data_IF_487653742781
#
_entry.id   IF_487653742781
#
_cell.length_a   1.000
_cell.length_b   1.000
_cell.length_c   1.000
_cell.angle_alpha   90.00
_cell.angle_beta   90.00
_cell.angle_gamma   90.00
#
_symmetry.space_group_name_H-M   'P 1'
#
loop_
_entity.id
_entity.type
_entity.pdbx_description
1 polymer ?
#
# COMPACT_ATOMS: atom_id res chain seq x y z
N UNK A 1 7.94 16.22 9.72
CA UNK A 1 6.28 15.63 10.01
C UNK A 1 6.73 14.20 9.48
N UNK A 2 5.94 12.99 10.33
CA UNK A 2 6.01 11.87 9.80
C UNK A 2 4.84 11.88 8.83
N UNK A 3 5.29 10.74 8.12
CA UNK A 3 3.98 10.30 6.71
C UNK A 3 3.07 9.16 7.44
N UNK A 4 1.52 9.89 7.23
CA UNK A 4 1.17 8.77 8.04
C UNK A 4 0.26 7.57 7.45
N UNK A 5 0.58 7.51 6.14
CA UNK A 5 0.54 6.40 6.06
C UNK A 5 1.71 4.99 5.22
N UNK A 6 1.55 3.59 5.47
CA UNK A 6 2.74 2.93 5.43
C UNK A 6 2.23 2.06 4.31
N UNK A 7 3.59 1.47 3.57
CA UNK A 7 3.12 0.96 2.00
C UNK A 7 3.44 -0.31 2.07
N UNK A 8 3.06 -1.53 2.20
CA UNK A 8 3.29 -3.16 2.47
C UNK A 8 2.77 -3.71 1.35
N UNK A 9 3.90 -4.81 1.24
CA UNK A 9 3.75 -5.72 0.19
C UNK A 9 3.69 -7.46 0.87
N UNK A 10 2.83 -8.12 0.30
CA UNK A 10 2.58 -9.15 0.94
C UNK A 10 3.90 -10.14 0.12
N UNK A 11 4.31 -10.83 0.75
CA UNK A 11 6.19 -11.01 0.28
C UNK A 11 6.01 -12.87 0.91
N UNK A 12 5.76 -13.89 0.29
CA UNK A 12 6.07 -15.23 1.12
C UNK A 12 5.36 -14.67 2.54
N UNK A 13 3.72 -14.62 2.56
CA UNK A 13 2.89 -15.04 3.35
C UNK A 13 3.50 -14.01 4.45
N UNK A 14 3.88 -12.98 4.21
CA UNK A 14 3.98 -11.73 4.98
C UNK A 14 4.17 -10.65 4.51
N UNK A 15 3.41 -9.37 5.15
CA UNK A 15 4.26 -7.92 4.85
C UNK A 15 4.72 -7.40 4.65
N UNK A 16 5.76 -6.96 3.95
CA UNK A 16 6.97 -6.26 4.30
C UNK A 16 7.37 -4.68 3.73
N UNK A 17 7.44 -3.78 4.82
CA UNK A 17 7.43 -2.48 4.49
C UNK A 17 7.98 -2.03 3.31
N UNK A 18 7.35 -1.02 2.51
CA UNK A 18 7.79 -0.41 1.16
C UNK A 18 8.47 0.85 1.23
N UNK A 19 7.05 1.54 1.76
CA UNK A 19 7.18 2.80 1.33
C UNK A 19 5.87 3.58 2.30
N UNK A 20 6.41 4.97 2.72
CA UNK A 20 5.61 5.70 3.49
C UNK A 20 5.01 7.18 2.50
N UNK A 21 3.59 7.45 2.68
CA UNK A 21 2.87 8.27 2.11
C UNK A 21 2.26 9.74 2.95
N UNK A 22 2.50 10.82 2.36
CA UNK A 22 1.70 11.84 3.33
C UNK A 22 0.16 11.78 3.06
N UNK A 23 -0.63 11.39 2.12
CA UNK A 23 -2.13 11.08 1.76
C UNK A 23 -2.36 9.76 0.88
N UNK A 24 -3.26 9.79 1.01
CA UNK A 24 -3.75 8.63 0.23
C UNK A 24 -3.78 8.08 -1.24
N UNK A 25 -4.17 9.46 -1.54
CA UNK A 25 -3.78 9.25 -2.86
C UNK A 25 -2.28 9.48 -3.59
N UNK A 26 -1.29 9.90 -2.90
CA UNK A 26 0.38 9.38 -3.02
C UNK A 26 0.20 8.02 -2.57
N UNK A 27 -0.16 7.48 -1.52
CA UNK A 27 -0.20 6.52 -1.68
C UNK A 27 -0.33 4.86 -2.42
N UNK A 28 -1.75 5.48 -3.06
CA UNK A 28 -2.36 4.67 -4.09
C UNK A 28 -1.35 4.87 -5.19
N UNK A 29 -0.94 5.81 -5.68
CA UNK A 29 0.08 6.25 -6.45
C UNK A 29 0.98 5.45 -7.04
N UNK A 30 1.88 5.41 -5.43
CA UNK A 30 2.70 4.86 -4.86
C UNK A 30 2.70 3.18 -5.27
N UNK A 31 1.45 2.62 -4.87
CA UNK A 31 1.25 1.39 -5.06
C UNK A 31 0.88 0.77 -6.68
N UNK A 32 0.41 1.73 -7.38
CA UNK A 32 0.45 1.41 -8.99
C UNK A 32 1.92 0.82 -9.35
N UNK A 33 2.90 2.24 -9.04
CA UNK A 33 4.37 2.27 -9.56
C UNK A 33 4.83 0.75 -9.40
N UNK A 34 4.45 0.89 -7.70
CA UNK A 34 5.43 -0.61 -6.97
C UNK A 34 5.09 -1.99 -7.62
N UNK A 35 3.43 -2.14 -7.88
CA UNK A 35 3.12 -2.86 -8.64
C UNK A 35 3.09 -3.27 -9.84
N UNK A 36 3.69 -2.24 -11.11
CA UNK A 36 3.45 -2.27 -12.18
C UNK A 36 5.56 -3.01 -11.99
N UNK A 37 6.27 -3.29 -11.52
CA UNK A 37 7.44 -3.66 -11.12
C UNK A 37 7.42 -5.07 -10.43
N UNK A 38 6.44 -5.19 -9.46
CA UNK A 38 6.02 -6.27 -8.79
C UNK A 38 4.94 -6.92 -8.10
N UNK A 39 4.73 -7.21 -9.46
CA UNK A 39 3.09 -7.40 -9.00
C UNK A 39 2.82 -7.99 -7.88
N UNK A 40 1.57 -7.90 -6.90
CA UNK A 40 1.31 -8.43 -6.00
C UNK A 40 -0.19 -7.89 -5.19
N UNK A 41 -0.25 -8.33 -3.79
CA UNK A 41 -0.81 -7.43 -2.66
C UNK A 41 -0.12 -6.51 -2.19
N UNK A 42 -0.75 -6.08 -1.95
CA UNK A 42 -0.44 -4.77 -1.09
C UNK A 42 -1.23 -4.04 -0.22
N UNK A 43 -0.86 -3.42 0.48
CA UNK A 43 -1.77 -3.30 2.03
C UNK A 43 -1.24 -1.77 2.66
N UNK A 44 -2.34 -0.73 2.39
CA UNK A 44 -1.74 0.77 2.67
C UNK A 44 -2.48 1.03 4.38
N UNK A 45 -1.70 1.08 5.27
CA UNK A 45 -2.30 1.06 6.76
C UNK A 45 -1.77 2.51 6.84
N UNK A 46 -2.95 2.99 7.81
CA UNK A 46 -2.93 4.38 8.62
C UNK A 46 -2.72 4.50 9.80
N UNK A 47 -1.39 4.95 10.29
CA UNK A 47 -1.32 4.86 11.63
C UNK A 47 -1.91 5.22 12.73
N UNK A 48 -2.47 6.84 12.11
CA UNK A 48 -3.78 7.47 12.73
C UNK A 48 -4.70 6.96 13.27
N UNK A 49 -5.33 6.32 12.19
CA UNK A 49 -6.54 5.52 12.78
C UNK A 49 -6.45 4.05 12.70
N UNK A 50 -5.29 3.19 12.30
CA UNK A 50 -5.30 1.81 12.55
C UNK A 50 -6.25 1.34 11.06
N UNK A 51 -6.66 2.26 10.40
CA UNK A 51 -7.21 1.57 9.15
C UNK A 51 -6.23 0.99 8.13
N UNK A 52 -6.67 0.00 7.67
CA UNK A 52 -6.17 -1.08 6.75
C UNK A 52 -6.76 -0.73 5.08
N UNK A 53 -6.31 -1.07 4.01
CA UNK A 53 -6.60 -0.88 2.56
C UNK A 53 -5.96 -1.78 2.06
N UNK A 54 -6.72 -3.29 1.36
CA UNK A 54 -5.64 -4.24 0.85
C UNK A 54 -6.24 -3.93 -0.78
N UNK A 55 -4.49 -4.38 -1.51
CA UNK A 55 -4.65 -3.50 -2.58
C UNK A 55 -4.14 -4.69 -3.62
N UNK A 56 -5.04 -5.35 -4.16
CA UNK A 56 -4.59 -6.44 -5.05
C UNK A 56 -4.07 -6.02 -6.59
N UNK A 57 -2.82 -6.97 -7.03
CA UNK A 57 -1.74 -6.23 -8.27
C UNK A 57 -2.00 -4.90 -8.42
N UNK A 58 -2.35 -4.23 -7.51
CA UNK A 58 -2.07 -2.77 -7.45
C UNK A 58 -3.39 -1.92 -8.12
N UNK A 59 -4.15 -3.03 -8.28
CA UNK A 59 -5.41 -2.10 -8.60
C UNK A 59 -6.50 -2.62 -7.91
N UNK A 60 -7.40 -1.98 -7.57
CA UNK A 60 -8.54 -1.46 -7.18
C UNK A 60 -9.57 -2.61 -7.35
N UNK A 61 -10.21 -2.98 -5.80
CA UNK A 61 -11.02 -4.85 -6.48
C UNK A 61 -11.77 -4.04 -7.05
N UNK A 62 -12.36 -4.95 -7.88
CA UNK A 62 -13.47 -4.71 -8.86
C UNK A 62 -14.76 -4.95 -8.07
N UNK A 63 -15.86 -4.34 -8.18
CA UNK A 63 -17.20 -5.08 -7.64
C UNK A 63 -18.30 -5.69 -8.28
#
# INVERSE_FOLDING_TARGET
MLAPLDIFKMEDGTYVWKAAADSFELAKSTVQRLAASSPGEYMIFNQATGNKIVVKDGLPEPL
#
